data_IF_095283344750
#
_entry.id   IF_095283344750
#
_cell.length_a   1.000
_cell.length_b   1.000
_cell.length_c   1.000
_cell.angle_alpha   90.00
_cell.angle_beta   90.00
_cell.angle_gamma   90.00
#
_symmetry.space_group_name_H-M   'P 1'
#
loop_
_entity.id
_entity.type
_entity.pdbx_description
1 polymer ?
#
# COMPACT_ATOMS: atom_id res chain seq x y z
N UNK A 1 -23.18 -13.70 -4.06
CA UNK A 1 -21.80 -14.35 -4.18
C UNK A 1 -21.14 -13.47 -5.49
N UNK A 2 -19.67 -13.42 -5.57
CA UNK A 2 -19.05 -12.75 -6.12
C UNK A 2 -17.98 -13.63 -6.67
N UNK A 3 -17.99 -13.41 -8.10
CA UNK A 3 -16.94 -14.52 -8.71
C UNK A 3 -15.34 -14.09 -8.55
N UNK A 4 -15.06 -15.26 -7.84
CA UNK A 4 -13.40 -15.02 -7.62
C UNK A 4 -11.80 -14.55 -9.21
N UNK A 5 -12.71 -15.28 -9.59
CA UNK A 5 -12.38 -14.44 -11.49
C UNK A 5 -12.26 -13.38 -11.47
N UNK A 6 -13.20 -12.47 -11.39
CA UNK A 6 -13.62 -11.49 -11.53
C UNK A 6 -13.51 -10.22 -10.00
N UNK A 7 -13.30 -10.71 -8.94
CA UNK A 7 -13.49 -10.04 -8.11
C UNK A 7 -12.52 -10.44 -6.94
N UNK A 8 -11.37 -9.14 -6.75
CA UNK A 8 -10.02 -9.55 -6.10
C UNK A 8 -10.33 -8.74 -4.72
N UNK A 9 -10.47 -9.26 -3.45
CA UNK A 9 -10.58 -8.57 -2.44
C UNK A 9 -9.07 -7.77 -1.64
N UNK A 10 -8.92 -6.76 -1.63
CA UNK A 10 -7.75 -5.82 -1.01
C UNK A 10 -8.09 -5.34 0.54
N UNK A 11 -6.86 -5.09 1.21
CA UNK A 11 -7.18 -4.61 2.47
C UNK A 11 -6.11 -3.69 2.67
N UNK A 12 -6.33 -2.80 3.67
CA UNK A 12 -5.55 -1.98 3.87
C UNK A 12 -4.79 -1.87 5.52
N UNK A 13 -3.22 -1.98 5.84
CA UNK A 13 -2.75 -2.55 6.52
C UNK A 13 -2.97 -1.66 7.68
N UNK A 14 -4.17 -0.84 8.32
CA UNK A 14 -4.78 0.11 9.34
C UNK A 14 -4.46 -1.43 10.93
N UNK A 15 -5.22 -2.42 10.08
CA UNK A 15 -5.43 -3.49 10.92
C UNK A 15 -4.24 -4.06 12.03
N UNK A 16 -2.83 -3.90 11.34
CA UNK A 16 -1.90 -4.29 11.79
C UNK A 16 -1.27 -3.38 12.84
N UNK A 17 -0.99 -2.27 11.65
CA UNK A 17 -0.25 -0.85 12.38
C UNK A 17 -0.96 0.28 11.85
N UNK A 18 -0.95 1.32 12.35
CA UNK A 18 -1.31 2.69 12.38
C UNK A 18 -0.82 3.70 11.71
N UNK A 19 -0.74 3.92 10.38
CA UNK A 19 0.31 5.62 10.10
C UNK A 19 -0.03 6.80 10.92
N UNK A 20 -1.06 6.96 11.50
CA UNK A 20 -1.29 8.21 12.23
C UNK A 20 -0.95 8.11 13.52
N UNK A 21 -1.01 6.95 14.58
CA UNK A 21 -0.66 6.51 15.47
C UNK A 21 0.52 5.53 15.90
N UNK A 22 1.79 5.75 15.13
CA UNK A 22 2.75 4.46 14.92
C UNK A 22 2.99 3.65 16.24
N UNK A 23 2.61 4.35 17.70
CA UNK A 23 2.43 3.43 18.70
C UNK A 23 1.49 2.17 18.55
N UNK A 24 0.45 2.40 17.55
CA UNK A 24 -0.99 1.05 17.85
C UNK A 24 0.21 -0.19 16.78
N UNK A 25 0.57 -1.24 17.00
CA UNK A 25 1.13 -2.16 16.53
C UNK A 25 1.84 -1.88 15.78
N UNK A 26 3.31 -1.28 16.47
CA UNK A 26 4.36 -1.00 16.61
C UNK A 26 5.62 -2.56 16.14
N UNK A 27 5.30 -3.32 16.83
CA UNK A 27 6.30 -4.45 16.51
C UNK A 27 5.43 -5.44 15.74
N UNK A 28 4.29 -5.00 14.52
CA UNK A 28 4.07 -6.05 13.43
C UNK A 28 5.41 -5.20 12.29
N UNK A 29 5.96 -6.23 11.74
CA UNK A 29 6.93 -6.05 10.60
C UNK A 29 6.15 -5.74 8.68
N UNK A 30 6.40 -5.14 8.36
CA UNK A 30 5.82 -5.29 7.11
C UNK A 30 5.52 -6.80 6.49
N UNK A 31 6.80 -7.39 6.57
CA UNK A 31 6.58 -9.06 5.86
C UNK A 31 5.63 -9.83 6.80
N UNK A 32 5.38 -9.30 7.96
CA UNK A 32 4.30 -10.33 9.39
C UNK A 32 2.77 -9.36 8.60
N UNK A 33 2.96 -8.51 8.01
CA UNK A 33 1.17 -7.12 8.33
C UNK A 33 0.90 -8.09 6.56
N UNK A 34 2.11 -8.37 5.58
CA UNK A 34 1.53 -8.70 4.36
C UNK A 34 1.09 -10.50 4.07
N UNK A 35 2.17 -10.96 4.93
CA UNK A 35 2.23 -12.36 4.66
C UNK A 35 0.34 -13.08 5.49
N UNK A 36 0.14 -12.05 6.99
CA UNK A 36 -1.32 -12.39 7.07
C UNK A 36 -2.23 -12.17 6.41
N UNK A 37 -2.17 -10.90 6.09
CA UNK A 37 -3.13 -10.48 4.43
C UNK A 37 -3.16 -11.86 3.50
N UNK A 38 -2.21 -12.11 2.87
CA UNK A 38 -2.28 -13.38 1.92
C UNK A 38 -2.52 -14.51 2.85
N UNK A 39 -2.66 -14.91 4.40
CA UNK A 39 -3.15 -15.95 4.84
C UNK A 39 -4.49 -15.76 5.27
N UNK A 40 -5.26 -14.43 5.02
CA UNK A 40 -6.64 -14.52 5.22
C UNK A 40 -7.47 -14.70 3.98
N UNK A 41 -6.63 -14.23 2.53
CA UNK A 41 -7.41 -14.56 0.95
C UNK A 41 -6.83 -13.35 0.74
N UNK A 42 -6.48 -12.04 0.76
CA UNK A 42 -6.36 -11.02 0.56
C UNK A 42 -5.53 -11.12 -0.88
N UNK A 43 -5.79 -10.47 -2.22
CA UNK A 43 -4.93 -10.73 -3.23
C UNK A 43 -4.48 -9.54 -3.32
N UNK A 44 -4.77 -8.38 -2.71
CA UNK A 44 -4.45 -6.68 -3.23
C UNK A 44 -4.24 -6.04 -1.60
N UNK A 45 -3.17 -5.57 -1.10
CA UNK A 45 -3.41 -4.58 -0.35
C UNK A 45 -3.25 -2.64 -0.59
N UNK A 46 -3.35 -1.91 -0.06
CA UNK A 46 -3.11 -0.22 -0.22
C UNK A 46 -1.75 -0.55 1.07
N UNK A 47 -0.75 1.02 0.51
CA UNK A 47 0.91 0.50 0.96
C UNK A 47 0.53 1.55 2.27
N UNK A 48 1.23 1.15 3.23
CA UNK A 48 1.15 1.59 4.72
C UNK A 48 2.99 2.57 4.45
N UNK A 49 3.47 2.67 5.69
CA UNK A 49 4.20 3.42 5.86
C UNK A 49 5.74 2.69 6.49
N UNK A 50 5.54 1.56 6.29
CA UNK A 50 6.08 0.16 6.65
C UNK A 50 7.10 -0.50 5.26
N UNK A 51 5.61 0.01 4.31
CA UNK A 51 6.17 -0.92 3.20
C UNK A 51 7.57 -0.20 2.57
N UNK A 52 8.18 -0.93 1.47
CA UNK A 52 9.60 -0.59 1.36
C UNK A 52 9.27 0.19 -0.06
N UNK A 53 10.24 1.61 0.06
CA UNK A 53 10.17 2.37 -0.84
C UNK A 53 10.64 2.33 -2.12
N UNK A 54 11.14 1.42 -2.30
CA UNK A 54 11.77 0.64 -3.65
C UNK A 54 10.72 -0.29 -4.70
N UNK A 55 10.17 0.00 -5.78
CA UNK A 55 9.30 -0.67 -6.19
C UNK A 55 9.51 -1.91 -6.87
N UNK A 56 10.51 -2.30 -7.31
CA UNK A 56 11.13 -3.70 -7.31
C UNK A 56 11.32 -4.43 -5.94
N UNK A 57 11.86 -4.16 -5.01
CA UNK A 57 11.49 -5.02 -3.86
C UNK A 57 10.45 -5.10 -3.06
N UNK A 58 9.54 -3.96 -3.48
CA UNK A 58 7.99 -3.95 -3.03
C UNK A 58 6.89 -4.88 -3.95
N UNK A 59 7.51 -5.26 -5.45
CA UNK A 59 6.84 -5.76 -6.30
C UNK A 59 7.34 -7.19 -5.48
N UNK A 60 8.55 -7.83 -5.58
CA UNK A 60 9.05 -9.28 -5.38
C UNK A 60 8.77 -9.56 -4.24
N UNK A 61 8.48 -8.99 -3.04
CA UNK A 61 8.05 -9.42 -1.51
C UNK A 61 6.29 -9.93 -1.93
N UNK A 62 5.77 -8.86 -2.86
CA UNK A 62 4.34 -9.30 -2.63
C UNK A 62 4.11 -10.29 -3.78
N UNK A 63 4.70 -10.57 -4.84
CA UNK A 63 5.07 -11.99 -5.67
C UNK A 63 5.34 -12.96 -5.04
N UNK A 64 6.11 -13.02 -3.88
CA UNK A 64 6.09 -14.24 -3.21
C UNK A 64 4.83 -14.65 -2.28
N UNK A 65 3.91 -14.04 -2.30
CA UNK A 65 2.32 -13.96 -1.75
C UNK A 65 1.49 -14.10 -2.30
N UNK A 66 1.46 -13.67 -3.65
CA UNK A 66 0.49 -13.81 -4.20
C UNK A 66 -0.28 -12.56 -4.51
N UNK A 67 0.14 -10.96 -3.70
CA UNK A 67 -0.27 -10.13 -3.71
C UNK A 67 0.43 -8.82 -4.97
N UNK A 68 -0.63 -7.44 -5.10
CA UNK A 68 0.06 -6.69 -6.20
C UNK A 68 -1.08 -5.57 -4.95
N UNK A 69 0.01 -3.87 -4.98
CA UNK A 69 -0.92 -2.98 -4.75
C UNK A 69 -1.59 -2.65 -5.52
N UNK A 70 -3.15 -2.21 -4.81
CA UNK A 70 -4.27 -1.78 -4.73
C UNK A 70 -4.52 -0.61 -5.05
N UNK A 71 -3.74 0.58 -4.16
CA UNK A 71 -4.11 1.99 -3.97
C UNK A 71 -2.72 2.08 -3.19
N UNK A 72 -2.59 3.44 -2.80
CA UNK A 72 -1.76 4.06 -2.11
C UNK A 72 -2.65 5.53 -1.63
N UNK A 73 -2.86 6.07 -0.54
CA UNK A 73 -2.86 7.51 -0.19
C UNK A 73 -1.96 8.25 -0.70
N UNK A 74 -2.39 9.37 -1.23
CA UNK A 74 -1.59 10.94 -1.83
C UNK A 74 -2.37 11.68 -1.29
N UNK A 75 -1.92 12.89 -0.71
CA UNK A 75 -2.18 13.97 0.01
C UNK A 75 -1.63 15.22 -1.26
N UNK A 76 -2.27 15.98 -1.87
CA UNK A 76 -2.15 17.01 -2.40
C UNK A 76 -2.47 18.22 -1.93
N UNK A 77 -1.10 19.11 -1.73
CA UNK A 77 -1.06 19.93 -1.26
C UNK A 77 -1.45 21.19 -1.91
N UNK A 78 -2.17 21.14 -2.63
CA UNK A 78 -2.81 23.13 -3.54
C UNK A 78 -3.25 23.83 -2.98
N UNK A 79 -3.38 24.17 -1.49
CA UNK A 79 -3.46 24.94 -0.47
C UNK A 79 -2.50 25.99 -0.42
N UNK A 80 -1.32 25.32 -0.21
CA UNK A 80 0.21 25.61 0.04
C UNK A 80 1.11 25.66 -0.38
N UNK A 81 1.29 24.73 -1.54
CA UNK A 81 2.39 24.14 -2.47
C UNK A 81 2.13 24.59 -3.73
N UNK A 82 3.01 25.07 -4.48
CA UNK A 82 2.65 25.54 -6.32
C UNK A 82 1.94 24.49 -6.76
N UNK A 83 1.33 25.07 -7.84
CA UNK A 83 0.52 23.96 -8.50
C UNK A 83 1.62 22.95 -9.33
N UNK A 84 2.60 23.42 -10.24
CA UNK A 84 3.90 22.60 -10.80
C UNK A 84 4.64 21.80 -9.78
N UNK A 85 4.77 21.36 -8.22
CA UNK A 85 5.29 20.88 -7.63
C UNK A 85 4.17 19.44 -7.35
N UNK A 86 3.11 20.44 -7.22
CA UNK A 86 2.19 19.37 -6.68
C UNK A 86 1.81 18.40 -7.85
N UNK A 87 1.90 18.66 -9.39
CA UNK A 87 1.51 18.00 -10.30
C UNK A 87 3.43 17.18 -10.71
N UNK A 88 4.20 17.43 -9.86
CA UNK A 88 5.37 17.11 -9.82
C UNK A 88 5.14 15.41 -8.90
N UNK A 89 4.76 15.87 -7.93
CA UNK A 89 4.99 14.86 -6.64
C UNK A 89 3.16 13.55 -6.83
N UNK A 90 2.18 14.15 -7.73
CA UNK A 90 1.59 13.39 -8.78
C UNK A 90 1.71 12.58 -9.48
N UNK A 91 2.76 12.92 -10.21
CA UNK A 91 3.51 11.97 -11.29
C UNK A 91 4.32 11.13 -10.96
N UNK A 92 5.19 11.12 -9.70
CA UNK A 92 6.08 10.43 -9.27
C UNK A 92 5.17 9.39 -8.18
N UNK A 93 4.35 9.77 -7.79
CA UNK A 93 3.09 8.90 -7.25
C UNK A 93 2.50 7.81 -8.27
N UNK A 94 1.86 8.29 -9.63
CA UNK A 94 1.64 7.41 -10.48
C UNK A 94 2.85 6.71 -11.02
N UNK A 95 4.02 6.85 -11.01
CA UNK A 95 4.78 6.00 -11.29
C UNK A 95 5.80 5.10 -10.81
N UNK A 96 5.61 5.41 -9.15
CA UNK A 96 6.06 4.60 -8.47
C UNK A 96 4.60 3.50 -8.40
N UNK A 97 3.58 3.42 -8.84
CA UNK A 97 1.99 2.64 -8.80
C UNK A 97 2.37 1.96 -9.94
N UNK A 98 2.91 2.71 -11.13
CA UNK A 98 2.58 1.58 -12.37
C UNK A 98 3.71 0.26 -12.43
#
# INVERSE_FOLDING_TARGET
MFNPEKVFLGIAPIGWCNDDMPELGAENTFRQTVSEMALAGFTGCEIGNKYPSDPKELKHQLDLRGMRIASRWFSSFLLTKPYEEVEADFIANLDFLA
#
